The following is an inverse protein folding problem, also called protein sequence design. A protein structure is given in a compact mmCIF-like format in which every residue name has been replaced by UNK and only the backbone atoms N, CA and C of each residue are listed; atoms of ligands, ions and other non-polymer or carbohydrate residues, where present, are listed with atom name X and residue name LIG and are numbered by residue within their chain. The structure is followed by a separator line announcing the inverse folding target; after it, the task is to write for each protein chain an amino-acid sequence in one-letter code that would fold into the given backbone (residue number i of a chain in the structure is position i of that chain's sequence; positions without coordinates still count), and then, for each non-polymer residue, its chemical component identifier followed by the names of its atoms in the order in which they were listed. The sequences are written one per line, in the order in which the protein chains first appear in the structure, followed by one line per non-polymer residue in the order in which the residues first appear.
data_IF_807356213079
#
_entry.id   IF_807356213079
#
_cell.length_a   1.000
_cell.length_b   1.000
_cell.length_c   1.000
_cell.angle_alpha   90.00
_cell.angle_beta   90.00
_cell.angle_gamma   90.00
#
_symmetry.space_group_name_H-M   'P 1'
#
loop_
_entity.id
_entity.type
_entity.pdbx_description
1 polymer ?
#
# COMPACT_ATOMS: atom_id res chain seq x y z
N UNK A 1 17.62 -20.22 22.11
CA UNK A 1 18.25 -19.20 22.02
C UNK A 1 17.21 -18.58 20.93
N UNK A 2 15.73 -17.73 20.84
CA UNK A 2 15.40 -17.58 20.03
C UNK A 2 16.06 -15.86 19.88
N UNK A 3 16.64 -15.77 18.37
CA UNK A 3 17.24 -14.43 18.00
C UNK A 3 16.39 -13.52 17.46
N UNK A 4 16.36 -12.14 18.63
CA UNK A 4 15.70 -11.45 17.84
C UNK A 4 16.07 -10.90 16.51
N UNK A 5 15.89 -10.96 15.21
CA UNK A 5 16.31 -10.60 13.78
C UNK A 5 15.52 -9.33 13.37
N UNK A 6 16.15 -8.10 13.58
CA UNK A 6 16.28 -7.02 12.88
C UNK A 6 16.67 -7.03 11.01
N UNK A 7 15.83 -6.63 10.21
CA UNK A 7 16.15 -6.66 8.73
C UNK A 7 16.12 -5.33 8.33
N UNK A 8 17.57 -4.91 8.29
CA UNK A 8 17.28 -3.12 7.54
C UNK A 8 17.89 -3.30 6.23
N UNK A 9 16.95 -2.79 5.26
CA UNK A 9 17.59 -2.84 3.63
C UNK A 9 17.33 -1.29 3.20
N UNK A 10 18.03 -1.18 2.72
CA UNK A 10 18.61 0.09 1.82
C UNK A 10 17.79 -0.01 0.65
N UNK A 11 16.81 1.06 0.50
CA UNK A 11 16.00 1.49 -0.96
C UNK A 11 15.45 -0.31 -1.92
N UNK A 12 14.37 -1.36 -1.15
CA UNK A 12 14.43 -2.86 -1.59
C UNK A 12 13.54 -2.58 -3.30
N UNK A 13 13.32 -1.65 -3.35
CA UNK A 13 12.86 -1.64 -4.78
C UNK A 13 13.65 -0.50 -5.68
N UNK A 14 14.98 -0.76 -5.42
CA UNK A 14 15.67 0.00 -5.94
C UNK A 14 16.26 -0.79 -7.92
N UNK A 15 16.37 -0.28 -8.85
CA UNK A 15 16.20 -0.92 -9.72
C UNK A 15 15.12 -2.03 -10.26
N UNK A 16 13.90 -1.89 -9.26
CA UNK A 16 12.86 -3.01 -10.03
C UNK A 16 11.92 -2.31 -11.07
N UNK A 17 11.07 -2.96 -11.82
CA UNK A 17 9.83 -2.32 -12.81
C UNK A 17 9.10 -2.44 -11.33
N UNK A 18 8.13 -0.59 -11.34
CA UNK A 18 7.02 -1.01 -11.06
C UNK A 18 5.99 -2.15 -10.26
N UNK A 19 5.41 -2.80 -11.62
CA UNK A 19 4.88 -4.14 -11.41
C UNK A 19 5.66 -5.16 -10.31
N UNK A 20 7.20 -5.20 -9.98
CA UNK A 20 7.68 -5.73 -8.90
C UNK A 20 7.96 -5.30 -7.48
N UNK A 21 7.55 -3.99 -7.53
CA UNK A 21 7.79 -3.14 -6.29
C UNK A 21 6.78 -3.40 -5.40
N UNK A 22 5.51 -3.71 -6.08
CA UNK A 22 4.00 -3.79 -5.04
C UNK A 22 4.61 -5.61 -3.92
N UNK A 23 5.04 -6.40 -5.10
CA UNK A 23 5.15 -8.09 -4.69
C UNK A 23 6.85 -7.74 -3.24
N UNK A 24 7.61 -6.75 -3.95
CA UNK A 24 8.32 -6.74 -2.65
C UNK A 24 8.14 -5.86 -1.47
N UNK A 25 7.50 -5.01 -1.05
CA UNK A 25 6.62 -4.66 -0.31
C UNK A 25 5.66 -5.05 0.77
N UNK A 26 5.10 -6.39 0.03
CA UNK A 26 4.37 -7.42 0.39
C UNK A 26 5.12 -8.30 1.18
N UNK A 27 6.28 -8.77 0.44
CA UNK A 27 6.66 -9.96 1.13
C UNK A 27 7.67 -9.02 2.10
N UNK A 28 8.02 -8.03 2.25
CA UNK A 28 8.71 -7.55 3.69
C UNK A 28 7.55 -7.10 4.80
N UNK A 29 5.87 -6.85 4.36
CA UNK A 29 5.25 -7.38 5.58
C UNK A 29 4.95 -8.45 5.80
N UNK A 30 5.39 -9.53 4.99
CA UNK A 30 5.26 -10.73 5.44
C UNK A 30 6.28 -11.20 6.43
N UNK A 31 7.24 -10.84 6.45
CA UNK A 31 8.42 -11.54 6.74
C UNK A 31 8.08 -10.57 8.64
N UNK A 32 7.39 -9.12 8.46
CA UNK A 32 7.63 -8.21 9.76
C UNK A 32 5.93 -9.13 10.93
N UNK A 33 4.70 -9.40 9.55
CA UNK A 33 3.88 -9.82 10.44
C UNK A 33 3.77 -11.88 10.65
N UNK A 34 4.31 -12.18 9.70
CA UNK A 34 4.07 -13.91 10.19
C UNK A 34 5.35 -14.55 10.66
N UNK A 35 6.28 -13.85 10.15
CA UNK A 35 7.44 -14.00 10.71
C UNK A 35 8.41 -13.46 12.24
N UNK A 36 7.68 -12.53 12.46
CA UNK A 36 8.21 -11.25 13.69
C UNK A 36 8.97 -11.01 13.65
N UNK A 37 9.65 -10.77 12.57
CA UNK A 37 10.84 -10.09 12.24
C UNK A 37 10.92 -8.39 12.44
N UNK A 38 12.02 -7.95 12.84
CA UNK A 38 11.55 -6.40 12.30
C UNK A 38 12.12 -5.80 11.38
N UNK A 39 11.58 -5.22 10.43
CA UNK A 39 11.88 -4.77 9.50
C UNK A 39 12.00 -3.14 9.00
N UNK A 40 12.98 -2.89 9.17
CA UNK A 40 13.05 -1.31 8.39
C UNK A 40 13.73 -1.28 7.27
N UNK A 41 13.29 0.04 6.64
CA UNK A 41 13.69 0.08 4.85
C UNK A 41 13.48 1.97 5.04
N UNK A 42 14.45 1.89 3.82
CA UNK A 42 14.52 3.51 3.21
C UNK A 42 13.89 3.27 1.86
N UNK A 43 13.53 4.45 1.26
CA UNK A 43 12.37 4.02 0.35
C UNK A 43 12.18 5.57 -0.25
N UNK A 44 12.27 5.55 -1.61
CA UNK A 44 11.63 6.92 -2.62
C UNK A 44 10.44 6.82 -2.95
N UNK A 45 9.73 5.45 -2.71
CA UNK A 45 8.40 5.13 -3.21
C UNK A 45 7.09 5.51 -2.41
N UNK A 46 6.93 6.48 -1.84
CA UNK A 46 6.23 6.62 -1.26
C UNK A 46 4.72 6.14 -1.67
N UNK A 47 4.59 6.01 -2.77
CA UNK A 47 2.96 6.68 -3.53
C UNK A 47 2.68 4.47 -4.20
N UNK A 48 3.30 3.63 -3.04
CA UNK A 48 3.38 2.07 -3.56
C UNK A 48 3.17 1.35 -1.95
N UNK A 49 3.64 2.54 -0.68
CA UNK A 49 3.35 2.12 0.33
C UNK A 49 1.68 2.02 0.97
N UNK A 50 0.75 2.04 0.10
CA UNK A 50 -0.90 2.16 0.55
C UNK A 50 -1.27 0.76 0.58
N UNK A 51 -0.45 0.01 0.37
CA UNK A 51 -0.78 -1.72 0.60
C UNK A 51 -0.21 -2.07 1.79
N UNK A 52 0.84 -1.42 2.18
CA UNK A 52 0.94 -2.01 3.74
C UNK A 52 0.60 -1.28 4.85
N UNK A 53 -0.18 -1.67 5.07
CA UNK A 53 -1.38 -1.81 6.39
C UNK A 53 -0.97 -2.15 7.66
N UNK A 54 0.15 -1.97 8.01
CA UNK A 54 0.83 -2.16 8.96
C UNK A 54 2.56 -1.64 9.31
N UNK A 55 2.93 -1.00 9.87
CA UNK A 55 3.52 -0.14 10.47
C UNK A 55 3.95 1.30 10.50
N UNK A 56 5.09 2.34 10.04
CA UNK A 56 5.02 3.42 10.62
C UNK A 56 6.16 4.28 9.73
N UNK A 57 5.66 5.05 9.38
CA UNK A 57 6.80 5.86 8.05
C UNK A 57 7.12 6.86 9.15
N UNK A 58 8.63 7.26 8.96
CA UNK A 58 9.36 8.11 9.93
C UNK A 58 10.33 8.99 8.57
N UNK A 59 9.34 10.41 8.58
CA UNK A 59 10.09 11.33 7.94
C UNK A 59 10.83 11.86 8.74
N UNK A 60 12.58 12.02 7.76
CA UNK A 60 13.36 13.01 9.02
C UNK A 60 13.86 13.97 8.15
N UNK A 61 13.51 15.42 8.42
CA UNK A 61 13.75 16.98 8.03
C UNK A 61 14.88 17.26 8.54
N UNK A 62 16.10 18.06 7.69
CA UNK A 62 16.86 18.82 8.33
C UNK A 62 16.08 20.29 7.93
N UNK A 63 16.05 21.45 9.11
CA UNK A 63 15.57 22.49 8.89
C UNK A 63 17.25 23.67 8.74
N UNK A 64 16.88 24.47 7.67
CA UNK A 64 18.44 25.39 7.39
C UNK A 64 18.73 25.78 8.58
N UNK A 65 17.94 25.94 9.42
CA UNK A 65 18.20 27.02 10.96
C UNK A 65 18.21 26.17 11.99
N UNK A 66 18.26 24.90 11.82
CA UNK A 66 18.21 23.81 13.09
C UNK A 66 19.53 22.88 12.96
N UNK A 67 19.75 22.75 14.29
CA UNK A 67 21.24 21.67 14.34
C UNK A 67 20.41 20.21 14.60
N UNK A 68 19.47 20.34 14.90
CA UNK A 68 19.00 18.73 15.06
C UNK A 68 17.98 18.22 13.80
N UNK A 69 17.79 17.28 13.75
CA UNK A 69 16.64 16.55 12.80
C UNK A 69 15.81 16.22 13.38
N UNK A 70 14.55 16.96 13.00
CA UNK A 70 13.31 16.64 12.99
C UNK A 70 12.24 14.97 12.84
N UNK A 71 12.20 14.47 13.27
CA UNK A 71 11.24 13.24 12.93
C UNK A 71 10.06 13.11 13.17
N UNK A 72 9.13 13.20 12.06
CA UNK A 72 7.43 13.12 11.93
C UNK A 72 7.38 11.40 11.63
N UNK A 73 6.48 11.00 12.18
CA UNK A 73 5.79 9.19 12.15
C UNK A 73 4.70 9.66 11.70
N UNK A 74 4.00 8.87 10.84
CA UNK A 74 2.86 8.30 10.47
C UNK A 74 2.30 6.98 10.22
N UNK A 75 1.32 6.76 10.56
CA UNK A 75 0.71 5.53 10.39
C UNK A 75 0.31 5.09 9.60
N UNK A 76 0.61 3.84 8.55
CA UNK A 76 0.88 3.97 7.50
C UNK A 76 -1.26 3.08 7.26
N UNK A 77 -1.87 2.78 8.31
CA UNK A 77 -3.25 2.79 8.31
C UNK A 77 -3.96 3.55 7.89
N UNK A 78 -3.71 4.39 8.21
CA UNK A 78 -4.41 5.90 8.32
C UNK A 78 -4.12 6.75 7.44
N UNK A 79 -3.22 6.28 6.36
CA UNK A 79 -2.41 7.51 5.84
C UNK A 79 -3.06 7.94 4.27
N UNK A 80 -4.21 7.37 3.97
CA UNK A 80 -5.17 7.79 2.97
C UNK A 80 -6.07 8.99 3.78
N UNK A 81 -6.32 8.78 4.89
CA UNK A 81 -7.16 9.60 5.92
C UNK A 81 -5.89 10.85 6.04
N UNK A 82 -5.34 10.73 6.61
CA UNK A 82 -4.07 11.68 7.16
C UNK A 82 -3.40 12.15 5.76
N UNK A 83 -3.61 12.32 4.20
CA UNK A 83 -3.13 13.16 3.36
C UNK A 83 -2.65 14.42 3.68
N UNK A 84 -3.46 15.60 4.13
CA UNK A 84 -3.20 16.76 4.24
C UNK A 84 -2.04 16.54 5.68
N UNK A 85 -1.58 15.59 6.10
CA UNK A 85 -0.48 15.82 7.33
C UNK A 85 0.94 15.58 6.52
N UNK A 86 1.00 14.90 5.83
CA UNK A 86 2.00 14.24 4.53
C UNK A 86 2.98 15.55 4.52
N UNK A 87 4.08 16.12 4.66
CA UNK A 87 4.71 16.28 3.87
C UNK A 87 4.77 16.23 2.01
N UNK A 88 4.75 17.81 1.80
CA UNK A 88 4.74 17.84 0.21
C UNK A 88 5.76 17.20 -0.32
N UNK A 89 6.87 17.02 0.01
CA UNK A 89 8.05 15.80 -0.29
C UNK A 89 7.86 14.67 -0.68
N UNK A 90 6.97 14.61 0.52
CA UNK A 90 6.34 13.11 -0.21
C UNK A 90 4.90 12.73 -1.45
N UNK A 91 5.68 12.37 -2.58
CA UNK A 91 4.75 12.70 -3.45
C UNK A 91 4.26 11.38 -3.36
N UNK A 92 2.82 11.68 -3.23
CA UNK A 92 1.92 10.32 -3.08
C UNK A 92 1.64 10.09 -5.01
N UNK A 93 2.36 9.34 -5.59
CA UNK A 93 2.36 8.43 -6.76
C UNK A 93 0.73 8.46 -7.29
N UNK A 94 -0.05 9.13 -8.19
CA UNK A 94 -0.81 9.58 -9.07
C UNK A 94 -1.92 8.03 -8.79
N UNK A 95 -3.20 8.48 -8.69
CA UNK A 95 -4.02 7.29 -8.80
C UNK A 95 -4.06 5.80 -9.92
N UNK A 96 -3.59 6.67 -11.15
CA UNK A 96 -2.94 5.68 -12.16
C UNK A 96 -2.13 4.56 -12.09
N UNK A 97 -0.80 4.87 -11.03
CA UNK A 97 -0.17 4.28 -10.43
C UNK A 97 -0.11 2.66 -9.63
N UNK A 98 -1.35 3.61 -8.82
CA UNK A 98 -2.18 2.65 -7.72
C UNK A 98 -2.75 1.64 -8.95
N UNK A 99 -3.80 2.06 -9.48
CA UNK A 99 -4.62 1.53 -10.42
C UNK A 99 -3.95 0.15 -11.16
N UNK A 100 -2.53 0.87 -11.90
CA UNK A 100 -1.90 -0.64 -12.40
C UNK A 100 -1.07 -1.29 -11.56
N UNK A 101 -0.57 -0.78 -10.48
CA UNK A 101 -0.46 -1.65 -9.29
C UNK A 101 -1.03 -2.82 -8.79
N UNK A 102 -2.33 -2.31 -8.93
CA UNK A 102 -3.43 -3.39 -8.70
C UNK A 102 -3.64 -4.41 -9.65
N UNK A 103 -3.71 -3.96 -10.86
CA UNK A 103 -4.08 -4.90 -12.06
C UNK A 103 -2.45 -5.56 -11.70
N UNK A 104 -1.66 -5.00 -11.82
CA UNK A 104 -0.49 -6.09 -11.99
C UNK A 104 -0.19 -6.80 -11.06
N UNK A 105 -0.40 -6.83 -9.80
CA UNK A 105 -0.80 -7.81 -8.48
C UNK A 105 -1.34 -8.96 -8.64
N UNK A 106 -2.72 -8.56 -8.60
CA UNK A 106 -3.80 -9.20 -9.16
C UNK A 106 -3.71 -10.13 -10.76
N UNK A 107 -2.97 -9.96 -12.01
CA UNK A 107 -2.28 -10.67 -12.70
C UNK A 107 -1.10 -12.06 -12.33
N UNK A 108 -0.27 -11.64 -11.35
CA UNK A 108 0.83 -12.15 -10.35
C UNK A 108 0.39 -13.32 -9.12
N UNK A 109 -0.71 -12.50 -8.60
CA UNK A 109 -1.28 -13.83 -7.11
C UNK A 109 -2.64 -13.98 -7.99
N UNK A 110 -2.96 -15.38 -7.63
CA UNK A 110 -3.94 -15.84 -7.76
C UNK A 110 -5.13 -15.95 -6.94
N UNK A 111 -6.04 -15.58 -7.19
CA UNK A 111 -7.55 -15.80 -6.00
C UNK A 111 -7.69 -14.55 -5.26
N UNK A 112 -6.96 -13.64 -5.20
CA UNK A 112 -7.22 -12.68 -4.36
C UNK A 112 -8.37 -11.06 -4.88
N UNK A 113 -9.23 -11.22 -4.04
CA UNK A 113 -10.46 -10.32 -4.20
C UNK A 113 -10.04 -8.72 -3.26
N UNK A 114 -10.36 -7.54 -4.04
CA UNK A 114 -10.03 -6.37 -3.89
C UNK A 114 -11.53 -5.45 -2.96
N UNK A 115 -11.51 -4.99 -2.30
CA UNK A 115 -12.62 -4.28 -1.60
C UNK A 115 -12.21 -2.99 -1.29
N UNK A 116 -12.74 -1.83 -2.75
CA UNK A 116 -12.19 -0.43 -2.18
C UNK A 116 -12.89 -0.22 -1.55
N UNK A 117 -12.35 1.04 -0.65
CA UNK A 117 -13.84 1.97 0.44
C UNK A 117 -13.49 2.89 0.74
N UNK A 118 -14.36 3.77 1.38
CA UNK A 118 -13.68 5.56 1.18
C UNK A 118 -12.77 5.42 2.24
N UNK A 119 -13.14 5.14 3.71
CA UNK A 119 -11.89 5.43 4.62
C UNK A 119 -11.86 4.42 5.69
N UNK A 120 -10.78 4.32 6.37
CA UNK A 120 -10.01 3.92 6.87
C UNK A 120 -11.11 2.85 8.11
N UNK A 121 -12.54 3.62 8.84
CA UNK A 121 -13.03 3.41 9.52
C UNK A 121 -14.26 2.23 8.64
N UNK A 122 -14.57 2.22 7.09
CA UNK A 122 -15.16 1.02 6.66
C UNK A 122 -14.38 -0.10 6.88
N UNK A 123 -12.54 0.30 6.00
CA UNK A 123 -11.91 -0.83 6.63
C UNK A 123 -11.89 -1.69 7.73
N UNK A 124 -11.85 -0.79 8.50
CA UNK A 124 -12.09 -1.52 10.26
C UNK A 124 -13.26 -2.32 10.25
N UNK A 125 -14.42 -2.33 9.63
CA UNK A 125 -16.18 -2.63 9.93
C UNK A 125 -15.78 -3.53 8.84
N UNK A 126 -14.80 -4.04 7.29
CA UNK A 126 -15.14 -4.76 6.58
C UNK A 126 -14.41 -6.27 7.30
N UNK A 127 -12.61 -5.41 7.89
CA UNK A 127 -12.08 -6.28 8.11
C UNK A 127 -12.02 -7.43 9.14
N UNK A 128 -13.13 -6.79 10.10
CA UNK A 128 -13.97 -7.40 11.22
C UNK A 128 -15.08 -8.47 10.90
N UNK A 129 -15.64 -7.90 9.49
CA UNK A 129 -16.77 -9.00 9.22
C UNK A 129 -16.63 -10.03 8.23
N UNK A 130 -15.29 -9.54 7.55
CA UNK A 130 -14.49 -11.11 6.66
C UNK A 130 -13.97 -11.26 7.29
N UNK A 131 -13.22 -11.24 9.39
CA UNK A 131 -12.34 -12.41 9.94
C UNK A 131 -12.43 -13.82 9.44
N UNK A 132 -11.24 -14.27 9.25
CA UNK A 132 -11.08 -15.93 8.47
C UNK A 132 -10.76 -15.84 7.22
N UNK A 133 -11.37 -14.95 6.31
CA UNK A 133 -11.03 -14.99 5.03
C UNK A 133 -9.80 -14.44 4.30
N UNK A 134 -9.03 -15.16 3.95
CA UNK A 134 -7.37 -14.31 3.53
C UNK A 134 -7.59 -13.98 1.93
N UNK A 135 -8.23 -14.34 1.10
CA UNK A 135 -8.51 -13.86 0.08
C UNK A 135 -9.08 -12.59 -0.32
N UNK A 136 -9.22 -11.74 0.70
CA UNK A 136 -9.69 -10.37 0.40
C UNK A 136 -8.34 -9.56 0.95
N UNK A 137 -8.29 -8.19 -0.11
CA UNK A 137 -7.22 -7.55 0.24
C UNK A 137 -8.38 -5.73 0.80
N UNK A 138 -8.49 -5.37 1.83
CA UNK A 138 -9.46 -3.70 1.45
C UNK A 138 -8.52 -2.86 1.81
N UNK A 139 -9.01 -2.09 0.85
CA UNK A 139 -7.73 -0.68 0.38
C UNK A 139 -8.75 0.52 0.71
N UNK A 140 -8.71 1.09 1.84
CA UNK A 140 -9.83 2.42 2.03
C UNK A 140 -9.00 3.63 1.12
N UNK A 141 -9.40 4.87 0.45
CA UNK A 141 -9.07 5.79 -0.39
C UNK A 141 -9.13 7.00 -0.33
N UNK A 142 -9.46 7.86 0.92
CA UNK A 142 -9.44 8.80 1.42
C UNK A 142 -10.78 9.80 1.02
N UNK A 143 -11.58 8.97 0.71
CA UNK A 143 -13.09 9.94 0.50
C UNK A 143 -13.61 9.42 -1.14
N UNK A 144 -15.11 9.53 -1.16
CA UNK A 144 -16.39 8.48 -2.38
C UNK A 144 -14.82 9.09 -3.60
N UNK A 145 -14.42 10.42 -3.60
CA UNK A 145 -14.32 11.17 -5.03
C UNK A 145 -13.09 10.22 -5.37
N UNK A 146 -12.07 9.71 -4.56
CA UNK A 146 -11.12 8.57 -5.05
C UNK A 146 -11.72 7.31 -5.16
N UNK A 147 -12.54 7.14 -4.66
CA UNK A 147 -13.51 5.95 -5.12
C UNK A 147 -13.97 5.97 -6.29
N UNK A 148 -14.16 6.93 -7.19
CA UNK A 148 -14.89 6.90 -8.58
C UNK A 148 -13.54 6.92 -9.30
N UNK A 149 -12.96 8.25 -9.18
CA UNK A 149 -11.56 8.51 -9.58
C UNK A 149 -10.96 6.76 -10.32
N UNK A 150 -10.66 5.79 -9.30
CA UNK A 150 -9.91 4.70 -9.10
C UNK A 150 -10.87 3.62 -10.03
N UNK A 151 -12.42 3.68 -9.84
CA UNK A 151 -12.82 2.97 -10.18
C UNK A 151 -12.72 3.18 -12.01
N UNK A 152 -13.08 4.40 -12.89
CA UNK A 152 -12.39 4.80 -13.69
C UNK A 152 -11.28 4.27 -14.11
N UNK A 153 -10.14 4.17 -13.56
CA UNK A 153 -9.00 4.24 -13.79
C UNK A 153 -9.05 2.02 -14.12
N UNK A 154 -9.77 1.76 -13.48
CA UNK A 154 -9.35 0.06 -13.14
C UNK A 154 -10.87 -0.56 -13.79
N UNK A 155 -12.02 -0.08 -14.35
CA UNK A 155 -12.74 -0.18 -15.16
C UNK A 155 -12.60 -0.19 -16.60
N UNK A 156 -11.72 0.96 -17.02
CA UNK A 156 -11.39 0.72 -18.85
C UNK A 156 -10.67 -0.55 -18.96
N UNK A 157 -9.43 -0.50 -18.38
CA UNK A 157 -8.46 -1.40 -18.65
C UNK A 157 -8.96 -3.28 -18.31
N UNK A 158 -9.79 -3.40 -17.65
CA UNK A 158 -10.70 -4.86 -17.19
C UNK A 158 -11.90 -4.94 -17.74
N UNK A 159 -12.35 -3.61 -18.94
CA UNK A 159 -13.51 -3.85 -19.43
C UNK A 159 -12.59 -4.76 -21.40
N UNK A 160 -11.41 -4.64 -21.36
CA UNK A 160 -10.49 -5.58 -22.22
C UNK A 160 -10.22 -6.76 -22.13
N UNK A 161 -10.95 -7.87 -22.65
CA UNK A 161 -10.87 -9.17 -22.60
C UNK A 161 -9.91 -9.92 -22.28
N UNK A 162 -8.31 -9.88 -23.35
CA UNK A 162 -7.16 -9.87 -22.22
C UNK A 162 -6.98 -9.54 -21.30
N UNK A 163 -7.23 -8.15 -21.07
CA UNK A 163 -6.75 -7.84 -19.47
C UNK A 163 -8.01 -8.58 -18.46
N UNK A 164 -8.94 -8.80 -18.77
CA UNK A 164 -9.84 -9.52 -17.52
C UNK A 164 -9.54 -11.12 -17.61
N UNK A 165 -9.05 -11.90 -18.58
CA UNK A 165 -8.78 -13.14 -18.64
C UNK A 165 -7.50 -13.92 -17.65
N UNK A 166 -6.65 -12.35 -17.92
CA UNK A 166 -5.27 -12.62 -16.95
C UNK A 166 -5.83 -11.99 -15.30
N UNK A 167 -6.88 -10.95 -15.42
CA UNK A 167 -6.93 -10.81 -14.35
C UNK A 167 -7.81 -11.76 -12.82
N UNK A 168 -7.15 -12.41 -12.21
CA UNK A 168 -7.09 -13.31 -10.62
C UNK A 168 -8.15 -12.23 -10.11
N UNK A 169 -9.60 -12.62 -9.48
CA UNK A 169 -10.40 -12.79 -8.57
C UNK A 169 -11.24 -11.46 -8.93
N UNK A 170 -11.80 -10.39 -8.28
CA UNK A 170 -12.57 -9.43 -7.95
C UNK A 170 -12.29 -7.97 -7.47
N UNK A 171 -12.90 -6.91 -8.02
CA UNK A 171 -12.74 -6.00 -7.30
C UNK A 171 -14.21 -5.12 -7.26
N UNK A 172 -14.53 -4.89 -5.58
CA UNK A 172 -15.51 -4.55 -5.02
C UNK A 172 -15.45 -3.09 -4.93
N UNK A 173 -16.37 -2.21 -5.24
CA UNK A 173 -16.37 -0.77 -4.34
C UNK A 173 -17.28 -0.78 -3.67
N UNK A 174 -17.12 -0.19 -2.52
CA UNK A 174 -17.70 -0.09 -1.28
C UNK A 174 -18.31 1.69 -1.07
#
# INVERSE_FOLDING_TARGET
MDREVILAIDEPEVSMNIANCFPQFMRLQELASNFKRQVLITTHWYGSLPITDHGYLYHLRKEEQDVDIKISDFNFFFYLDEQRRFPDDIELKSMFDLASSIISFSKSVENINWIICEGSTDRLYLENLLDGLENFRILPVGGCGNVIKLYGLLSYPLSDKLTADQFSGKILFA
#
